data_IF_490163368849
#
_entry.id   IF_490163368849
#
_cell.length_a   1.000
_cell.length_b   1.000
_cell.length_c   1.000
_cell.angle_alpha   90.00
_cell.angle_beta   90.00
_cell.angle_gamma   90.00
#
_symmetry.space_group_name_H-M   'P 1'
#
loop_
_entity.id
_entity.type
_entity.pdbx_description
1 polymer ?
#
# COMPACT_ATOMS: atom_id res chain seq x y z
N UNK A 1 -62.02 63.08 -13.18
CA UNK A 1 -63.16 63.50 -12.40
C UNK A 1 -62.37 62.84 -10.85
N UNK A 2 -63.83 63.18 -9.97
CA UNK A 2 -63.47 63.23 -8.01
C UNK A 2 -63.55 61.75 -7.91
N UNK A 3 -62.26 60.70 -7.09
CA UNK A 3 -62.51 61.86 -5.68
C UNK A 3 -63.64 60.44 -4.93
N UNK A 4 -63.50 59.99 -3.96
CA UNK A 4 -63.95 59.80 -2.67
C UNK A 4 -62.33 58.66 -2.01
N UNK A 5 -61.61 58.91 -1.15
CA UNK A 5 -62.51 59.17 0.30
C UNK A 5 -63.06 57.90 1.09
N UNK A 6 -62.65 57.06 2.07
CA UNK A 6 -61.35 57.49 3.07
C UNK A 6 -61.52 56.42 4.24
N UNK A 7 -60.36 56.08 4.82
CA UNK A 7 -60.13 56.96 6.28
C UNK A 7 -58.57 56.41 6.52
N UNK A 8 -57.92 57.23 7.70
CA UNK A 8 -57.39 56.48 8.49
C UNK A 8 -57.31 56.46 10.19
N UNK A 9 -56.77 56.01 11.43
CA UNK A 9 -56.15 56.86 11.81
C UNK A 9 -54.61 56.14 12.55
N UNK A 10 -53.84 56.51 13.54
CA UNK A 10 -53.36 57.78 13.53
C UNK A 10 -51.64 57.41 14.07
N UNK A 11 -50.52 58.18 13.64
CA UNK A 11 -49.74 59.01 14.34
C UNK A 11 -48.98 58.34 16.25
N UNK A 12 -47.74 58.71 16.01
CA UNK A 12 -46.75 59.56 15.94
C UNK A 12 -45.29 59.16 15.95
N UNK A 13 -44.08 59.45 15.20
CA UNK A 13 -42.94 60.75 15.84
C UNK A 13 -42.29 59.99 16.64
N UNK A 14 -41.05 60.79 17.33
CA UNK A 14 -40.11 61.17 16.12
C UNK A 14 -38.75 60.76 16.44
N UNK A 15 -37.91 60.18 15.74
CA UNK A 15 -36.62 61.47 15.45
C UNK A 15 -35.65 62.04 16.17
N UNK A 16 -33.89 61.26 15.36
CA UNK A 16 -32.70 62.03 15.91
C UNK A 16 -32.08 61.90 17.21
N UNK A 17 -30.94 61.13 17.46
CA UNK A 17 -29.59 62.04 16.61
C UNK A 17 -28.60 61.26 17.29
N UNK A 18 -27.39 60.80 16.22
CA UNK A 18 -26.51 60.14 16.61
C UNK A 18 -25.53 60.36 17.23
N UNK A 19 -24.34 59.65 17.71
CA UNK A 19 -23.39 59.42 18.72
C UNK A 19 -22.45 58.08 18.57
N UNK A 20 -21.06 58.50 18.11
CA UNK A 20 -20.31 57.53 17.19
C UNK A 20 -19.18 56.54 19.00
N UNK A 21 -19.36 55.27 18.97
CA UNK A 21 -18.23 54.86 19.40
C UNK A 21 -17.74 53.18 18.90
N UNK A 22 -16.76 53.07 18.23
CA UNK A 22 -16.09 51.54 18.32
C UNK A 22 -16.24 50.28 17.46
N UNK A 23 -15.62 50.11 16.48
CA UNK A 23 -15.47 48.96 16.37
C UNK A 23 -14.97 47.84 17.15
N UNK A 24 -16.07 47.37 17.97
CA UNK A 24 -15.63 45.81 18.94
C UNK A 24 -14.15 44.88 17.29
N UNK A 25 -13.20 44.57 17.17
CA UNK A 25 -12.18 44.30 16.75
C UNK A 25 -12.65 42.84 16.94
N UNK A 26 -13.47 41.83 16.11
CA UNK A 26 -13.65 39.93 16.41
C UNK A 26 -12.24 39.47 16.14
N UNK A 27 -11.12 39.85 17.34
CA UNK A 27 -9.92 38.80 17.06
C UNK A 27 -10.36 37.60 16.84
N UNK A 28 -10.28 36.73 15.70
CA UNK A 28 -10.83 35.46 15.87
C UNK A 28 -9.21 34.91 15.93
N UNK A 29 -9.41 34.84 17.12
CA UNK A 29 -8.10 33.98 17.88
C UNK A 29 -8.47 32.10 17.41
N UNK A 30 -7.19 31.80 16.80
CA UNK A 30 -7.22 30.37 16.46
C UNK A 30 -6.87 29.64 17.32
N UNK A 31 -7.74 29.06 17.90
CA UNK A 31 -7.71 27.79 18.75
C UNK A 31 -7.19 26.79 18.11
N UNK A 32 -5.75 27.03 18.53
CA UNK A 32 -4.93 25.42 18.13
C UNK A 32 -5.23 24.54 18.99
N UNK A 33 -6.31 23.93 18.93
CA UNK A 33 -6.64 22.34 19.48
C UNK A 33 -7.20 21.32 18.83
N UNK A 34 -6.40 20.57 18.18
CA UNK A 34 -6.54 19.41 17.18
C UNK A 34 -5.60 18.76 17.31
N UNK A 35 -5.45 17.50 17.91
CA UNK A 35 -5.00 15.74 17.64
C UNK A 35 -3.40 16.18 18.23
N UNK A 36 -2.94 16.26 19.31
CA UNK A 36 -1.75 15.76 19.77
C UNK A 36 -1.78 14.06 20.11
N UNK A 37 -3.17 13.63 20.83
CA UNK A 37 -3.37 11.90 20.89
C UNK A 37 -3.23 11.05 19.61
N UNK A 38 -3.28 11.92 18.59
CA UNK A 38 -3.51 10.55 18.09
C UNK A 38 -1.93 10.02 16.61
N UNK A 39 -0.84 11.27 17.12
CA UNK A 39 0.55 10.60 16.89
C UNK A 39 1.61 9.90 18.07
N UNK A 40 0.88 9.38 18.87
CA UNK A 40 1.51 8.38 19.47
C UNK A 40 1.58 6.88 19.03
N UNK A 41 2.69 6.05 18.61
CA UNK A 41 2.90 5.12 18.24
C UNK A 41 2.59 3.97 18.73
N UNK A 42 1.94 4.40 20.30
CA UNK A 42 1.74 3.18 21.18
C UNK A 42 -0.47 3.26 20.90
N UNK A 43 -0.79 4.27 20.51
CA UNK A 43 -1.95 3.95 19.78
C UNK A 43 -2.34 3.81 18.46
N UNK A 44 -1.32 4.39 17.66
CA UNK A 44 -0.91 3.75 16.34
C UNK A 44 -0.63 2.33 15.85
N UNK A 45 -0.08 1.71 16.33
CA UNK A 45 0.20 -0.06 16.97
C UNK A 45 -0.30 -0.37 17.95
N UNK A 46 -1.40 -1.06 18.57
CA UNK A 46 -1.71 -1.74 19.81
C UNK A 46 -1.09 -3.37 19.51
N UNK A 47 -1.34 -3.55 20.99
CA UNK A 47 -0.29 -4.80 21.43
C UNK A 47 -1.77 -5.83 22.21
N UNK A 48 -1.49 -6.66 21.62
CA UNK A 48 -2.40 -7.73 22.27
C UNK A 48 -2.23 -8.94 22.84
N UNK A 49 -2.16 -9.52 24.25
CA UNK A 49 -1.34 -10.44 24.59
C UNK A 49 -2.63 -11.53 24.94
N UNK A 50 -2.00 -12.84 24.20
CA UNK A 50 -2.60 -14.10 25.15
C UNK A 50 -1.52 -15.00 25.09
N UNK A 51 -1.60 -16.11 25.87
CA UNK A 51 -1.11 -17.24 26.61
C UNK A 51 0.39 -17.64 25.95
N UNK A 52 -0.06 -18.00 24.35
CA UNK A 52 2.04 -17.84 23.56
C UNK A 52 1.65 -17.14 22.34
N UNK A 53 0.79 -16.39 22.44
CA UNK A 53 0.54 -15.51 21.15
C UNK A 53 1.10 -13.92 21.97
N UNK A 54 1.24 -12.79 20.72
CA UNK A 54 1.16 -11.64 20.90
C UNK A 54 0.76 -11.09 19.19
N UNK A 55 -0.10 -10.01 19.25
CA UNK A 55 -0.75 -9.75 18.30
C UNK A 55 -0.12 -8.30 18.03
N UNK A 56 -0.04 -7.94 16.80
CA UNK A 56 0.05 -6.44 16.35
C UNK A 56 -0.94 -6.00 15.94
N UNK A 57 -1.87 -5.05 15.96
CA UNK A 57 -2.89 -4.13 15.46
C UNK A 57 -2.73 -3.01 15.18
N UNK A 58 -2.34 -2.80 13.54
CA UNK A 58 -2.42 -1.33 12.53
C UNK A 58 -3.74 -1.31 13.36
N UNK A 59 -3.51 0.52 13.94
CA UNK A 59 -4.83 1.49 14.91
C UNK A 59 -4.56 2.97 13.93
N UNK A 60 -5.00 2.86 12.82
CA UNK A 60 -4.81 3.91 11.77
C UNK A 60 -6.18 4.22 10.97
N UNK A 61 -7.34 4.12 11.60
CA UNK A 61 -8.29 3.23 11.29
C UNK A 61 -9.30 4.48 9.93
N UNK A 62 -8.94 5.86 10.15
CA UNK A 62 -8.91 6.77 9.45
C UNK A 62 -8.59 7.05 8.44
N UNK A 63 -7.51 6.71 8.80
CA UNK A 63 -6.60 6.98 7.54
C UNK A 63 -5.77 5.45 7.13
N UNK A 64 -7.19 4.29 6.73
CA UNK A 64 -6.79 3.10 6.09
C UNK A 64 -5.46 2.28 6.60
N UNK A 65 -5.46 2.32 7.97
CA UNK A 65 -4.01 2.10 8.61
C UNK A 65 -2.70 1.99 7.66
N UNK A 66 -2.64 3.04 7.31
CA UNK A 66 -1.17 3.77 6.22
C UNK A 66 0.00 3.90 7.08
N UNK A 67 0.79 3.41 6.45
CA UNK A 67 2.35 3.43 7.94
C UNK A 67 3.22 4.93 7.68
N UNK A 68 2.92 4.67 9.14
CA UNK A 68 4.65 5.91 9.03
C UNK A 68 5.99 5.31 9.71
N UNK A 69 6.59 6.08 9.92
CA UNK A 69 7.80 5.43 10.25
C UNK A 69 8.37 5.13 11.53
N UNK A 70 7.17 6.31 12.54
CA UNK A 70 6.81 5.79 13.91
C UNK A 70 6.54 4.30 13.73
N UNK A 71 5.05 3.81 13.56
CA UNK A 71 4.45 2.60 13.06
C UNK A 71 5.17 1.75 12.69
N UNK A 72 6.85 1.48 12.01
CA UNK A 72 7.11 0.27 11.46
C UNK A 72 8.28 0.42 12.53
N UNK A 73 8.73 1.50 12.65
CA UNK A 73 9.94 1.49 13.90
C UNK A 73 9.15 1.17 15.32
N UNK A 74 8.11 0.89 15.90
CA UNK A 74 7.30 0.36 17.00
C UNK A 74 7.12 -0.98 16.25
N UNK A 75 6.54 -1.64 14.87
CA UNK A 75 6.57 -3.04 14.40
C UNK A 75 7.95 -3.60 15.06
N UNK A 76 8.91 -3.39 14.05
CA UNK A 76 9.92 -3.67 14.56
C UNK A 76 11.10 -3.48 15.77
N UNK A 77 10.53 -3.19 16.28
CA UNK A 77 10.80 -3.37 17.69
C UNK A 77 10.28 -3.94 18.04
N UNK A 78 8.91 -4.19 18.30
CA UNK A 78 8.18 -5.68 18.96
C UNK A 78 8.43 -6.85 18.34
N UNK A 79 8.59 -7.01 17.30
CA UNK A 79 8.96 -8.33 16.62
C UNK A 79 10.38 -8.81 17.12
N UNK A 80 11.44 -7.89 16.92
CA UNK A 80 12.50 -8.06 17.52
C UNK A 80 12.41 -8.66 19.01
N UNK A 81 11.29 -7.83 19.98
CA UNK A 81 11.64 -8.01 20.64
C UNK A 81 10.49 -9.82 21.54
N UNK A 82 9.53 -9.77 20.38
CA UNK A 82 8.70 -11.20 20.45
C UNK A 82 9.45 -12.36 19.65
N UNK A 83 10.74 -12.55 19.24
CA UNK A 83 11.71 -13.62 18.61
C UNK A 83 12.53 -14.08 19.72
N UNK A 84 13.23 -13.45 20.21
CA UNK A 84 13.98 -13.69 21.76
C UNK A 84 13.41 -14.05 22.89
N UNK A 85 11.57 -13.99 22.92
CA UNK A 85 11.06 -14.26 24.47
C UNK A 85 10.62 -15.65 23.66
N UNK A 86 10.67 -16.72 25.13
CA UNK A 86 10.12 -17.89 25.01
C UNK A 86 9.09 -18.23 25.42
N UNK A 87 8.42 -16.85 25.95
CA UNK A 87 6.85 -17.07 26.11
C UNK A 87 5.84 -16.87 25.35
N UNK A 88 6.52 -16.46 24.03
CA UNK A 88 5.87 -16.36 22.83
C UNK A 88 6.41 -17.32 21.54
N UNK A 89 5.09 -18.29 21.31
CA UNK A 89 5.23 -19.07 20.48
C UNK A 89 4.94 -18.91 19.08
N UNK A 90 4.01 -17.81 18.75
CA UNK A 90 3.61 -17.31 17.66
C UNK A 90 3.03 -16.08 17.61
N UNK A 91 3.65 -15.58 16.23
CA UNK A 91 2.51 -13.79 16.09
C UNK A 91 1.65 -13.48 15.18
N UNK A 92 1.31 -12.42 15.70
CA UNK A 92 -0.24 -12.40 14.76
C UNK A 92 -0.13 -10.92 14.03
N UNK A 93 -0.43 -10.30 13.15
CA UNK A 93 -0.50 -8.82 12.45
C UNK A 93 -2.14 -8.85 11.91
N UNK A 94 -2.72 -7.81 12.72
CA UNK A 94 -4.46 -7.39 12.01
C UNK A 94 -4.09 -5.79 11.79
N UNK A 95 -5.45 -5.40 10.94
CA UNK A 95 -5.71 -4.16 10.70
C UNK A 95 -7.06 -3.85 11.73
N UNK A 96 -6.79 -2.74 12.06
CA UNK A 96 -8.51 -2.26 13.09
C UNK A 96 -9.38 -1.43 11.38
N UNK A 97 -10.86 -1.43 11.51
CA UNK A 97 -11.76 -1.06 11.25
C UNK A 97 -11.92 -1.74 9.78
N UNK A 98 -11.42 -0.60 8.69
CA UNK A 98 -12.25 -1.82 7.12
C UNK A 98 -11.15 -1.88 6.17
N UNK A 99 -9.68 -1.83 6.75
CA UNK A 99 -8.29 -2.28 5.79
C UNK A 99 -7.75 -2.93 7.32
N UNK A 100 -6.81 -3.52 6.44
CA UNK A 100 -5.39 -4.32 6.76
C UNK A 100 -4.41 -3.38 6.79
N UNK A 101 -3.85 -3.02 5.63
CA UNK A 101 -3.12 -1.97 5.45
C UNK A 101 -3.13 -1.10 4.15
N UNK A 102 -2.91 0.13 3.85
CA UNK A 102 -3.38 0.55 2.86
C UNK A 102 -1.80 1.24 1.84
N UNK A 103 -1.32 0.76 2.13
CA UNK A 103 0.51 0.82 1.99
C UNK A 103 1.24 2.21 2.79
N UNK A 104 1.94 2.61 2.13
CA UNK A 104 2.69 3.75 3.27
C UNK A 104 2.09 5.27 3.59
N UNK A 105 1.76 6.08 4.54
CA UNK A 105 1.26 7.41 4.04
C UNK A 105 1.86 8.20 3.34
N UNK A 106 1.66 8.42 2.28
CA UNK A 106 2.60 9.07 0.92
C UNK A 106 2.21 10.53 1.05
N UNK A 107 1.32 10.68 1.47
CA UNK A 107 0.56 12.28 1.62
C UNK A 107 1.79 12.37 2.94
N UNK A 108 1.84 12.19 4.16
CA UNK A 108 2.80 12.75 4.66
C UNK A 108 4.40 12.51 4.31
N UNK A 109 4.51 11.62 3.62
CA UNK A 109 5.90 10.98 2.71
C UNK A 109 6.00 12.22 1.67
N UNK A 110 5.28 13.10 0.95
CA UNK A 110 5.19 14.20 -0.26
C UNK A 110 5.43 15.29 0.87
N UNK A 111 4.96 15.72 1.93
CA UNK A 111 4.89 16.62 2.96
C UNK A 111 6.11 16.95 3.34
N UNK A 112 6.53 15.99 3.79
CA UNK A 112 8.05 15.90 4.24
C UNK A 112 9.45 16.35 3.51
N UNK A 113 8.84 15.19 2.28
CA UNK A 113 9.90 15.78 0.96
C UNK A 113 9.86 17.15 0.68
N UNK A 114 8.99 17.75 0.58
CA UNK A 114 8.73 19.16 -0.25
C UNK A 114 9.14 19.99 1.00
N UNK A 115 9.24 19.88 2.13
CA UNK A 115 9.59 20.49 3.11
C UNK A 115 11.32 20.48 3.45
N UNK A 116 11.65 19.31 2.49
CA UNK A 116 13.15 19.33 2.77
C UNK A 116 13.65 18.13 3.39
N UNK A 117 12.64 17.35 4.13
CA UNK A 117 13.25 16.97 5.20
C UNK A 117 13.63 15.02 4.85
N UNK A 118 14.58 15.21 3.65
CA UNK A 118 14.58 13.54 3.00
C UNK A 118 15.27 12.67 4.28
N UNK A 119 15.80 13.14 4.77
CA UNK A 119 16.44 11.84 5.56
C UNK A 119 15.08 10.98 6.58
N UNK A 120 14.28 11.43 6.44
CA UNK A 120 12.74 11.23 7.23
C UNK A 120 12.47 10.29 6.27
N UNK A 121 12.27 10.68 4.80
CA UNK A 121 12.02 9.41 4.00
C UNK A 121 12.64 7.90 3.92
N UNK A 122 14.38 8.76 4.26
CA UNK A 122 15.69 7.48 3.65
C UNK A 122 15.14 6.77 4.39
N UNK A 123 15.07 7.08 6.01
CA UNK A 123 14.62 6.34 7.40
C UNK A 123 13.59 5.67 7.03
N UNK A 124 12.33 6.23 6.58
CA UNK A 124 11.06 5.58 6.25
C UNK A 124 11.14 4.33 5.56
N UNK A 125 11.83 4.14 4.49
CA UNK A 125 12.17 3.31 3.56
C UNK A 125 13.16 1.95 4.12
N UNK A 126 14.09 2.36 4.99
CA UNK A 126 15.35 1.41 5.69
C UNK A 126 14.07 0.72 6.78
N UNK A 127 13.93 1.33 7.77
CA UNK A 127 12.96 1.13 8.21
C UNK A 127 11.97 0.01 8.01
N UNK A 128 11.12 0.11 7.10
CA UNK A 128 10.38 -0.68 6.31
C UNK A 128 10.70 -1.82 5.77
N UNK A 129 11.93 -2.16 4.58
CA UNK A 129 12.56 -2.81 4.16
C UNK A 129 13.31 -3.85 5.08
N UNK A 130 14.14 -2.91 6.24
CA UNK A 130 14.32 -4.29 7.35
C UNK A 130 13.30 -4.81 7.47
N UNK A 131 12.32 -4.28 7.70
CA UNK A 131 10.71 -5.01 8.83
C UNK A 131 10.27 -6.31 7.50
N UNK A 132 10.04 -5.81 6.41
CA UNK A 132 9.85 -6.52 5.22
C UNK A 132 11.17 -7.91 5.56
N UNK A 133 11.89 -7.48 5.09
CA UNK A 133 13.29 -8.36 5.74
C UNK A 133 12.73 -9.68 6.66
N UNK A 134 12.78 -8.74 7.76
CA UNK A 134 12.58 -9.62 9.53
C UNK A 134 11.19 -10.24 9.29
N UNK A 135 10.06 -10.31 8.53
CA UNK A 135 8.99 -10.89 7.94
C UNK A 135 9.19 -12.03 7.45
N UNK A 136 9.76 -12.12 6.08
CA UNK A 136 10.78 -13.01 5.49
C UNK A 136 11.24 -13.88 5.98
N UNK A 137 12.03 -13.69 7.31
CA UNK A 137 13.13 -14.62 7.81
C UNK A 137 12.53 -14.71 9.63
N UNK A 138 11.48 -14.53 9.70
CA UNK A 138 10.81 -14.58 11.38
C UNK A 138 10.70 -15.92 11.41
N UNK A 139 11.57 -15.86 12.76
CA UNK A 139 11.61 -17.64 12.86
C UNK A 139 10.95 -18.10 14.26
N UNK A 140 9.74 -17.65 14.30
CA UNK A 140 8.15 -17.86 14.91
C UNK A 140 7.35 -18.08 13.47
N UNK A 141 5.97 -18.76 13.50
CA UNK A 141 5.10 -18.81 12.91
C UNK A 141 4.36 -16.98 13.29
N UNK A 142 4.39 -16.66 11.86
CA UNK A 142 3.38 -15.73 11.65
C UNK A 142 1.97 -15.40 11.04
N UNK A 143 0.93 -15.22 11.62
CA UNK A 143 -0.43 -15.33 10.97
C UNK A 143 -0.29 -13.70 10.82
N UNK A 144 -0.54 -13.32 9.54
CA UNK A 144 -1.10 -12.19 8.60
C UNK A 144 -2.67 -12.00 8.37
N UNK A 145 -3.16 -11.39 9.39
CA UNK A 145 -5.03 -11.18 9.05
C UNK A 145 -5.47 -10.30 8.01
N UNK A 146 -5.69 -10.64 6.54
CA UNK A 146 -5.67 -9.60 5.46
C UNK A 146 -7.17 -8.92 5.27
N UNK A 147 -7.42 -8.75 6.30
CA UNK A 147 -9.25 -8.76 6.20
C UNK A 147 -9.49 -6.97 5.36
N UNK A 148 -10.15 -6.61 4.54
CA UNK A 148 -10.16 -5.99 4.02
C UNK A 148 -9.07 -5.20 2.66
N UNK A 149 -9.00 -3.70 2.60
CA UNK A 149 -7.73 -3.13 2.03
C UNK A 149 -6.07 -3.81 2.18
N UNK A 150 -5.43 -4.15 1.22
CA UNK A 150 -4.44 -4.62 1.66
C UNK A 150 -3.51 -4.41 0.34
N UNK A 151 -2.64 -3.15 0.25
CA UNK A 151 -2.57 -2.51 -0.60
C UNK A 151 -0.61 -1.97 -0.59
N UNK A 152 0.04 -1.77 -2.06
CA UNK A 152 1.35 -1.33 -1.40
C UNK A 152 2.12 -1.90 -0.37
N UNK A 153 3.07 -1.37 0.30
CA UNK A 153 4.00 -2.17 1.35
C UNK A 153 3.23 -2.34 2.57
N UNK A 154 1.60 -2.22 2.42
CA UNK A 154 1.06 -3.06 3.47
C UNK A 154 0.82 -4.79 3.09
N UNK A 155 1.04 -4.90 1.60
CA UNK A 155 1.50 -6.43 1.74
C UNK A 155 3.00 -6.91 1.43
N UNK A 156 3.58 -5.89 1.60
CA UNK A 156 5.33 -6.41 1.73
C UNK A 156 5.48 -6.20 3.40
N UNK A 157 4.42 -5.92 4.35
CA UNK A 157 5.14 -6.17 5.63
C UNK A 157 4.46 -7.31 5.77
N UNK A 158 3.37 -7.98 4.81
CA UNK A 158 2.18 -9.15 5.60
C UNK A 158 2.98 -10.42 4.62
N UNK A 159 3.17 -10.18 3.53
CA UNK A 159 2.85 -11.34 2.27
C UNK A 159 4.36 -12.36 2.30
N UNK A 160 5.68 -11.97 3.42
CA UNK A 160 6.74 -12.79 3.14
C UNK A 160 6.47 -13.71 4.58
N UNK A 161 5.87 -13.31 5.34
CA UNK A 161 5.67 -13.89 6.28
C UNK A 161 5.03 -15.95 5.85
N UNK A 162 4.88 -16.51 7.33
CA UNK A 162 4.20 -17.72 7.10
C UNK A 162 3.16 -17.98 6.66
N UNK A 163 1.97 -17.49 7.84
CA UNK A 163 0.72 -17.53 7.14
C UNK A 163 0.55 -16.07 6.57
N UNK A 164 -0.60 -16.41 5.52
CA UNK A 164 -1.35 -15.20 5.11
C UNK A 164 -3.22 -15.82 5.01
N UNK A 165 -3.57 -15.20 5.83
CA UNK A 165 -5.32 -15.27 5.89
C UNK A 165 -6.05 -14.01 5.14
N UNK A 166 -6.66 -14.83 4.61
CA UNK A 166 -7.94 -13.56 3.32
C UNK A 166 -9.10 -13.63 3.68
N UNK A 167 -9.94 -12.54 3.31
CA UNK A 167 -11.71 -13.14 3.64
C UNK A 167 -12.36 -12.47 2.37
N UNK A 168 -13.56 -12.98 2.30
CA UNK A 168 -14.45 -12.07 1.43
C UNK A 168 -14.64 -10.49 1.11
N UNK A 169 -13.87 -9.55 2.55
CA UNK A 169 -13.45 -8.32 2.18
C UNK A 169 -12.19 -8.14 1.57
N UNK A 170 -10.87 -9.02 1.82
CA UNK A 170 -9.56 -8.82 1.22
C UNK A 170 -10.08 -8.20 -0.03
N UNK A 171 -8.83 -6.82 -0.87
CA UNK A 171 -9.10 -6.12 -1.20
C UNK A 171 -7.32 -5.95 -1.24
N UNK A 172 -6.27 -7.13 -2.31
CA UNK A 172 -4.78 -6.52 -2.81
C UNK A 172 -4.88 -6.00 -4.07
N UNK A 173 -3.78 -4.73 -4.11
CA UNK A 173 -3.38 -4.18 -5.47
C UNK A 173 -1.94 -3.64 -5.08
N UNK A 174 -1.11 -3.58 -6.10
CA UNK A 174 -0.27 -2.45 -6.22
C UNK A 174 -0.33 -1.49 -7.11
N UNK A 175 -0.94 -0.53 -6.80
CA UNK A 175 -1.03 0.74 -7.63
C UNK A 175 0.14 2.27 -7.45
N UNK A 176 1.30 1.33 -7.18
CA UNK A 176 2.69 2.10 -7.51
C UNK A 176 2.79 2.91 -8.76
N UNK A 177 3.02 2.17 -9.65
CA UNK A 177 3.08 2.67 -11.22
C UNK A 177 2.19 3.87 -11.32
N UNK A 178 0.91 4.17 -10.93
CA UNK A 178 -0.23 5.13 -10.94
C UNK A 178 0.17 6.44 -9.99
N UNK A 179 1.03 6.30 -8.93
CA UNK A 179 1.44 7.50 -8.71
C UNK A 179 2.87 7.62 -9.08
N UNK A 180 3.69 7.18 -9.73
CA UNK A 180 4.78 7.74 -10.30
C UNK A 180 5.64 6.99 -9.41
N UNK A 181 5.27 5.68 -8.47
CA UNK A 181 6.65 5.18 -8.21
C UNK A 181 6.46 3.28 -8.55
N UNK A 182 6.88 2.74 -8.04
CA UNK A 182 7.43 1.29 -8.34
C UNK A 182 6.66 0.54 -7.21
N UNK A 183 6.20 -0.92 -7.35
CA UNK A 183 5.61 -1.73 -6.15
C UNK A 183 6.84 -2.20 -5.47
N UNK A 184 6.72 -2.15 -4.19
CA UNK A 184 8.03 -1.76 -3.55
C UNK A 184 7.85 -3.08 -2.34
N UNK A 185 8.66 -2.93 -1.21
CA UNK A 185 8.80 -3.76 -0.03
C UNK A 185 8.74 -5.23 -0.36
N UNK A 186 9.29 -5.88 -0.82
CA UNK A 186 9.36 -7.13 -1.40
C UNK A 186 8.01 -7.53 -2.71
N UNK A 187 7.46 -6.57 -3.50
CA UNK A 187 6.86 -7.04 -4.38
C UNK A 187 7.42 -7.81 -5.27
N UNK A 188 8.73 -7.14 -6.01
CA UNK A 188 9.16 -7.57 -6.99
C UNK A 188 9.72 -9.28 -6.50
N UNK A 189 10.08 -9.79 -5.35
CA UNK A 189 10.14 -11.18 -5.44
C UNK A 189 8.85 -11.35 -4.92
N UNK A 190 7.31 -11.68 -4.47
CA UNK A 190 6.28 -12.20 -4.37
C UNK A 190 5.85 -12.17 -5.65
N UNK A 191 5.58 -11.42 -6.43
CA UNK A 191 4.75 -10.80 -7.33
C UNK A 191 5.72 -11.90 -8.79
N UNK A 192 6.83 -11.67 -9.12
CA UNK A 192 7.35 -12.05 -9.72
C UNK A 192 7.38 -14.07 -9.89
N UNK A 193 6.99 -14.76 -8.53
CA UNK A 193 6.62 -16.04 -8.16
C UNK A 193 5.32 -16.41 -8.40
N UNK A 194 4.41 -15.47 -9.37
CA UNK A 194 2.79 -15.98 -9.76
C UNK A 194 3.23 -16.44 -10.84
N UNK A 195 1.93 -17.43 -10.80
CA UNK A 195 1.88 -18.21 -12.72
C UNK A 195 1.88 -17.26 -13.59
N UNK A 196 2.77 -17.89 -14.58
CA UNK A 196 2.94 -17.35 -15.93
C UNK A 196 3.81 -15.74 -15.66
N UNK A 197 3.04 -14.61 -16.21
CA UNK A 197 3.27 -13.31 -15.95
C UNK A 197 1.86 -12.78 -15.41
N UNK A 198 1.22 -12.97 -14.65
CA UNK A 198 0.27 -12.50 -13.51
C UNK A 198 1.13 -11.42 -12.76
N UNK A 199 2.40 -11.67 -12.16
CA UNK A 199 3.36 -10.68 -11.83
C UNK A 199 3.35 -9.06 -12.22
N UNK A 200 4.11 -9.58 -13.40
CA UNK A 200 3.75 -8.66 -14.78
C UNK A 200 2.84 -7.59 -14.90
N UNK A 201 1.68 -8.30 -14.92
CA UNK A 201 0.24 -7.97 -15.60
C UNK A 201 -0.09 -6.97 -13.93
N UNK A 202 0.05 -7.75 -12.53
CA UNK A 202 -0.20 -6.66 -11.50
C UNK A 202 0.22 -5.59 -10.93
N UNK A 203 1.37 -6.11 -11.26
CA UNK A 203 2.42 -4.86 -10.78
C UNK A 203 2.44 -3.90 -11.88
N UNK A 204 1.86 -3.65 -13.22
CA UNK A 204 1.84 -2.53 -14.13
C UNK A 204 0.62 -2.19 -14.41
N UNK A 205 -0.33 -2.49 -13.95
CA UNK A 205 -2.26 -2.41 -13.82
C UNK A 205 -2.59 -1.97 -12.70
N UNK A 206 -1.96 -2.11 -11.58
CA UNK A 206 -2.46 -1.67 -10.31
C UNK A 206 -3.83 -2.30 -10.23
N UNK A 207 -4.35 -4.06 -10.88
CA UNK A 207 -5.55 -4.36 -10.45
C UNK A 207 -5.07 -4.96 -9.33
N UNK A 208 -6.94 -4.91 -9.19
CA UNK A 208 -7.22 -5.76 -7.71
C UNK A 208 -7.78 -7.40 -7.32
N UNK A 209 -6.64 -7.61 -6.73
CA UNK A 209 -7.63 -9.44 -6.20
C UNK A 209 -8.37 -9.13 -5.57
N UNK A 210 -9.35 -10.48 -5.42
CA UNK A 210 -10.22 -10.51 -4.08
C UNK A 210 -9.35 -11.77 -3.20
N UNK A 211 -10.10 -11.74 -1.58
CA UNK A 211 -9.33 -12.81 -1.15
C UNK A 211 -9.03 -14.52 -2.14
N UNK A 212 -10.24 -14.83 -2.96
CA UNK A 212 -10.41 -15.97 -3.19
C UNK A 212 -9.95 -16.36 -4.54
N UNK A 213 -9.74 -14.90 -5.10
CA UNK A 213 -8.21 -14.83 -6.20
C UNK A 213 -6.37 -15.05 -5.63
N UNK A 214 -7.07 -14.81 -4.49
CA UNK A 214 -5.49 -14.69 -3.49
C UNK A 214 -5.16 -16.08 -3.47
N UNK A 215 -5.77 -17.15 -3.06
CA UNK A 215 -5.88 -18.06 -2.91
C UNK A 215 -5.69 -19.06 -3.94
N UNK A 216 -6.27 -18.81 -5.06
CA UNK A 216 -5.98 -19.57 -6.44
C UNK A 216 -4.78 -19.21 -6.76
N UNK A 217 -4.33 -18.34 -7.02
CA UNK A 217 -2.67 -17.37 -7.24
C UNK A 217 -1.57 -18.08 -6.51
N UNK A 218 -2.28 -18.34 -4.86
CA UNK A 218 -1.04 -18.55 -4.02
C UNK A 218 -0.85 -17.37 -3.31
N UNK A 219 -0.90 -16.44 -3.59
CA UNK A 219 -0.76 -15.52 -3.32
C UNK A 219 -1.28 -15.35 -1.65
N UNK A 220 -2.05 -16.09 -1.14
CA UNK A 220 -2.51 -16.50 0.35
C UNK A 220 -2.85 -17.79 0.71
N UNK A 221 -2.64 -18.27 2.21
CA UNK A 221 -2.36 -19.26 2.12
C UNK A 221 -4.33 -19.81 2.50
N UNK A 222 -4.46 -18.98 3.24
CA UNK A 222 -5.86 -19.05 4.14
C UNK A 222 -7.19 -18.67 3.54
N UNK A 223 -8.12 -19.11 3.54
CA UNK A 223 -10.00 -17.90 3.27
C UNK A 223 -10.53 -18.38 4.20
N UNK A 224 -11.08 -17.75 4.82
CA UNK A 224 -12.16 -17.54 5.84
C UNK A 224 -13.01 -16.44 5.55
N UNK A 225 -14.59 -16.73 5.52
CA UNK A 225 -15.33 -15.73 6.18
C UNK A 225 -15.10 -14.84 6.88
N UNK A 226 -15.16 -13.44 6.82
CA UNK A 226 -14.86 -12.37 7.84
C UNK A 226 -16.45 -12.63 8.80
N UNK A 227 -17.36 -13.11 8.71
CA UNK A 227 -18.49 -13.48 9.72
C UNK A 227 -18.03 -14.82 10.83
N UNK A 228 -16.51 -14.96 10.42
CA UNK A 228 -16.29 -16.10 11.28
C UNK A 228 -14.80 -16.00 11.58
N UNK A 229 -14.51 -14.69 11.39
CA UNK A 229 -13.15 -14.20 11.97
C UNK A 229 -12.33 -14.05 13.39
N UNK A 230 -14.02 -13.36 14.27
CA UNK A 230 -13.47 -13.49 15.47
C UNK A 230 -13.32 -14.65 16.64
N UNK A 231 -14.44 -16.21 15.67
CA UNK A 231 -13.80 -17.41 15.99
C UNK A 231 -12.19 -18.24 15.69
N UNK A 232 -11.78 -17.37 14.52
CA UNK A 232 -10.53 -17.55 14.44
C UNK A 232 -9.25 -16.94 15.22
N UNK A 233 -9.95 -16.16 15.50
CA UNK A 233 -8.81 -15.53 16.74
C UNK A 233 -9.13 -15.62 17.47
N UNK A 234 -10.14 -16.42 17.91
CA UNK A 234 -10.65 -17.06 19.68
C UNK A 234 -9.87 -18.14 19.92
N UNK A 235 -10.00 -19.17 18.41
CA UNK A 235 -9.08 -20.12 18.57
C UNK A 235 -7.58 -19.78 18.63
N UNK A 236 -7.10 -19.40 17.70
CA UNK A 236 -5.57 -18.71 17.80
C UNK A 236 -5.28 -18.54 19.37
N UNK A 237 -6.06 -17.42 19.98
CA UNK A 237 -5.79 -16.91 21.50
C UNK A 237 -5.32 -17.95 22.18
N UNK A 238 -6.26 -19.35 22.20
CA UNK A 238 -6.20 -20.21 22.87
C UNK A 238 -5.20 -21.27 22.63
N UNK A 239 -4.40 -21.03 21.75
CA UNK A 239 -3.44 -22.36 21.42
C UNK A 239 -2.27 -22.05 22.40
N UNK A 240 -1.37 -23.17 22.56
CA UNK A 240 -0.53 -22.65 23.60
C UNK A 240 0.75 -23.99 22.75
N UNK A 241 1.13 -23.40 21.71
CA UNK A 241 2.26 -23.93 20.54
C UNK A 241 3.06 -22.81 20.43
N UNK A 242 4.74 -23.52 20.23
CA UNK A 242 5.31 -23.16 18.94
C UNK A 242 5.55 -23.48 17.68
N UNK A 243 5.12 -24.32 17.34
CA UNK A 243 5.19 -25.67 16.35
C UNK A 243 3.91 -24.97 15.27
N UNK A 244 4.65 -24.90 13.67
CA UNK A 244 4.08 -24.38 12.57
C UNK A 244 2.71 -24.87 12.48
N UNK A 245 2.84 -26.55 12.87
CA UNK A 245 1.88 -27.23 11.84
C UNK A 245 0.95 -27.36 12.85
N UNK A 246 0.55 -27.03 14.04
CA UNK A 246 -0.38 -26.88 15.14
C UNK A 246 -1.01 -25.89 14.92
N UNK A 247 -0.68 -24.22 14.27
CA UNK A 247 -1.10 -22.95 13.65
C UNK A 247 -1.54 -23.41 13.02
N UNK A 248 -0.96 -24.04 11.24
CA UNK A 248 -1.74 -24.22 10.27
C UNK A 248 -3.08 -25.55 10.65
N UNK A 249 -3.16 -26.38 11.33
CA UNK A 249 -4.15 -27.24 11.37
C UNK A 249 -5.12 -26.53 11.98
N UNK A 250 -4.55 -25.43 12.63
CA UNK A 250 -6.05 -24.61 13.63
C UNK A 250 -6.79 -23.56 12.71
N UNK A 251 -5.74 -22.89 11.58
CA UNK A 251 -6.27 -22.01 10.30
C UNK A 251 -7.32 -22.66 9.26
N UNK A 252 -6.47 -24.37 8.81
CA UNK A 252 -7.32 -25.03 8.44
C UNK A 252 -8.71 -25.23 8.51
N UNK A 253 -8.55 -25.56 9.94
CA UNK A 253 -10.52 -25.95 10.70
C UNK A 253 -11.28 -24.81 10.68
N UNK A 254 -10.94 -23.24 9.86
CA UNK A 254 -11.85 -22.45 9.45
C UNK A 254 -11.95 -22.23 7.63
N UNK A 255 -11.16 -23.06 7.27
CA UNK A 255 -10.92 -22.51 5.86
C UNK A 255 -12.33 -22.83 4.95
N UNK A 256 -12.36 -22.09 4.18
CA UNK A 256 -13.72 -22.41 3.27
C UNK A 256 -13.08 -23.00 2.14
N UNK A 257 -13.61 -23.77 1.17
CA UNK A 257 -13.31 -24.39 -0.35
C UNK A 257 -13.80 -22.95 -1.06
N UNK A 258 -13.22 -22.06 -1.58
CA UNK A 258 -13.51 -21.40 -2.58
C UNK A 258 -12.95 -21.22 -4.04
N UNK A 259 -13.52 -21.31 -5.07
CA UNK A 259 -13.00 -21.14 -6.46
C UNK A 259 -13.31 -19.58 -7.09
N UNK A 260 -12.48 -18.77 -7.80
CA UNK A 260 -12.88 -17.99 -8.43
C UNK A 260 -13.76 -17.59 -9.42
N UNK A 261 -14.48 -16.83 -9.24
CA UNK A 261 -15.70 -16.44 -10.39
C UNK A 261 -15.88 -16.31 -11.62
N UNK A 262 -16.76 -16.37 -12.87
CA UNK A 262 -16.67 -16.17 -13.99
C UNK A 262 -16.13 -15.16 -14.73
N UNK A 263 -15.89 -14.08 -14.21
CA UNK A 263 -15.63 -12.27 -14.37
C UNK A 263 -13.84 -12.20 -13.68
N UNK A 264 -12.86 -13.48 -12.63
CA UNK A 264 -11.91 -13.30 -12.35
C UNK A 264 -10.50 -13.19 -13.42
N UNK A 265 -9.68 -12.39 -13.28
CA UNK A 265 -8.69 -12.00 -13.78
C UNK A 265 -7.82 -13.30 -14.32
N UNK A 266 -8.22 -14.62 -13.44
CA UNK A 266 -7.72 -15.95 -13.12
C UNK A 266 -8.26 -16.05 -14.64
N UNK A 267 -9.20 -16.27 -15.12
CA UNK A 267 -9.58 -16.84 -16.19
C UNK A 267 -9.00 -16.22 -17.56
N UNK A 268 -8.67 -15.33 -17.16
CA UNK A 268 -7.63 -14.28 -18.52
C UNK A 268 -5.96 -14.72 -18.41
N UNK A 269 -5.42 -15.97 -17.77
CA UNK A 269 -4.18 -16.09 -17.70
C UNK A 269 -3.46 -16.50 -19.00
N UNK A 270 -4.10 -17.28 -19.97
CA UNK A 270 -3.69 -17.52 -21.56
C UNK A 270 -3.59 -16.14 -22.02
N UNK A 271 -3.90 -15.10 -21.53
CA UNK A 271 -4.38 -14.04 -23.11
C UNK A 271 -3.01 -13.43 -21.85
N UNK A 272 -3.50 -13.26 -20.32
CA UNK A 272 -1.98 -12.33 -20.00
C UNK A 272 -0.67 -13.08 -20.49
N UNK A 273 -0.62 -14.15 -20.61
CA UNK A 273 0.60 -14.80 -20.79
C UNK A 273 1.21 -14.63 -22.17
N UNK A 274 0.34 -14.55 -23.06
CA UNK A 274 0.53 -14.04 -24.01
C UNK A 274 1.11 -12.35 -24.31
N UNK A 275 0.36 -11.59 -23.67
CA UNK A 275 0.64 -10.09 -23.84
C UNK A 275 1.62 -9.63 -23.14
N UNK A 276 2.05 -10.13 -21.77
CA UNK A 276 3.06 -9.82 -20.67
C UNK A 276 4.54 -10.51 -21.16
N UNK A 277 4.15 -11.32 -21.57
CA UNK A 277 5.57 -12.27 -22.14
C UNK A 277 6.82 -11.37 -22.45
N UNK A 278 6.72 -10.72 -23.94
CA UNK A 278 7.48 -9.44 -24.11
C UNK A 278 8.34 -8.82 -23.30
N UNK A 279 9.47 -8.55 -23.61
CA UNK A 279 10.74 -7.89 -22.82
C UNK A 279 10.77 -6.27 -22.18
N UNK A 280 9.43 -5.72 -23.21
CA UNK A 280 9.32 -4.27 -23.10
C UNK A 280 8.11 -4.09 -23.33
N UNK A 281 8.10 -2.47 -22.17
CA UNK A 281 6.36 -2.49 -22.28
C UNK A 281 5.72 -1.56 -23.81
N UNK A 282 6.55 -1.17 -24.41
CA UNK A 282 6.21 -1.15 -26.01
C UNK A 282 5.57 -2.30 -26.58
N UNK A 283 6.51 -3.66 -26.89
CA UNK A 283 5.94 -4.54 -27.29
C UNK A 283 4.21 -5.10 -26.45
N UNK A 284 4.43 -4.97 -25.13
CA UNK A 284 3.58 -5.49 -24.33
C UNK A 284 1.85 -4.69 -24.64
N UNK A 285 2.08 -3.77 -25.00
CA UNK A 285 0.90 -2.54 -25.68
C UNK A 285 0.98 -2.38 -26.35
N UNK A 286 1.70 -2.93 -27.68
CA UNK A 286 1.04 -3.51 -28.64
C UNK A 286 0.91 -5.09 -29.05
N UNK A 287 0.85 -5.94 -28.28
CA UNK A 287 0.20 -7.26 -28.22
C UNK A 287 -1.19 -7.15 -27.78
N UNK A 288 -0.90 -6.11 -26.03
CA UNK A 288 -2.43 -5.90 -25.92
C UNK A 288 -3.76 -4.95 -26.71
N UNK A 289 -3.02 -4.36 -27.34
CA UNK A 289 -3.64 -3.34 -28.72
C UNK A 289 -4.23 -4.14 -29.68
N UNK A 290 -3.54 -5.60 -30.10
CA UNK A 290 -3.59 -6.25 -31.04
C UNK A 290 -5.10 -7.31 -30.78
N UNK A 291 -4.83 -7.68 -29.41
CA UNK A 291 -5.93 -8.59 -28.67
C UNK A 291 -7.01 -7.66 -28.30
N UNK A 292 -6.71 -6.54 -28.23
CA UNK A 292 -8.27 -6.02 -27.73
C UNK A 292 -9.06 -5.60 -28.99
N UNK A 293 -8.44 -5.05 -30.23
CA UNK A 293 -8.55 -5.31 -31.86
C UNK A 293 -9.48 -6.63 -32.29
N UNK A 294 -8.73 -8.09 -32.09
CA UNK A 294 -9.00 -8.90 -32.50
C UNK A 294 -10.46 -9.47 -31.39
N UNK A 295 -10.54 -9.41 -30.53
CA UNK A 295 -11.32 -10.66 -29.71
C UNK A 295 -12.34 -9.38 -29.27
N UNK A 296 -12.04 -7.65 -29.40
CA UNK A 296 -12.96 -6.82 -29.05
C UNK A 296 -13.49 -7.00 -27.16
N UNK A 297 -12.20 -7.63 -26.57
CA UNK A 297 -12.39 -7.79 -25.06
C UNK A 297 -12.28 -6.50 -24.27
N UNK A 298 -13.42 -6.43 -23.44
CA UNK A 298 -13.44 -5.27 -22.52
C UNK A 298 -11.99 -5.51 -21.15
N UNK A 299 -11.72 -6.12 -21.22
CA UNK A 299 -10.73 -6.62 -20.37
C UNK A 299 -9.61 -5.87 -20.82
N UNK A 300 -9.01 -6.41 -22.18
CA UNK A 300 -8.20 -5.50 -22.78
C UNK A 300 -7.93 -4.02 -23.18
N UNK A 301 -9.05 -3.50 -23.39
CA UNK A 301 -9.06 -2.71 -23.38
C UNK A 301 -8.96 -1.42 -21.98
N UNK A 302 -9.57 -2.03 -20.82
CA UNK A 302 -9.89 -1.31 -19.64
C UNK A 302 -8.18 -1.26 -19.33
N UNK A 303 -7.28 -3.05 -19.42
CA UNK A 303 -6.27 -3.36 -18.87
C UNK A 303 -4.91 -1.70 -19.84
N UNK A 304 -5.61 -1.72 -21.20
CA UNK A 304 -4.41 -0.93 -22.01
C UNK A 304 -4.74 1.26 -21.41
N UNK A 305 -6.35 1.05 -20.87
CA UNK A 305 -6.26 2.35 -20.42
C UNK A 305 -6.00 2.60 -18.86
N UNK A 306 -5.41 2.00 -17.90
CA UNK A 306 -4.79 1.75 -16.71
C UNK A 306 -3.23 1.91 -16.71
N UNK A 307 -2.66 1.13 -17.67
CA UNK A 307 -1.20 1.34 -18.34
C UNK A 307 -1.01 2.75 -18.84
N UNK A 308 -2.02 3.13 -19.72
CA UNK A 308 -1.97 4.57 -20.17
C UNK A 308 -1.85 5.38 -18.73
N UNK A 309 -2.67 5.72 -18.12
CA UNK A 309 -2.90 6.21 -16.69
C UNK A 309 -1.68 6.34 -16.21
N UNK A 310 -0.78 5.39 -15.98
CA UNK A 310 0.29 5.42 -15.29
C UNK A 310 1.45 5.88 -15.91
N UNK A 311 2.52 6.45 -14.77
CA UNK A 311 4.04 6.81 -15.44
C UNK A 311 4.46 6.39 -16.43
N UNK A 312 5.24 6.78 -17.23
CA UNK A 312 5.73 6.06 -18.34
C UNK A 312 7.44 5.63 -17.80
N UNK A 313 7.91 5.73 -16.88
CA UNK A 313 9.22 5.56 -16.23
C UNK A 313 9.11 4.50 -15.73
N UNK A 314 7.67 4.55 -14.66
CA UNK A 314 7.66 3.81 -13.50
C UNK A 314 7.09 2.64 -13.76
N UNK A 315 6.97 2.51 -15.57
CA UNK A 315 6.16 1.55 -15.92
C UNK A 315 7.68 0.59 -16.48
N UNK A 316 8.42 1.34 -17.17
CA UNK A 316 9.61 0.51 -17.31
C UNK A 316 10.61 -0.22 -16.18
N UNK A 317 10.60 0.44 -15.15
CA UNK A 317 10.71 0.22 -13.84
C UNK A 317 10.30 -0.77 -13.29
N UNK A 318 9.00 -0.84 -12.96
CA UNK A 318 8.34 -1.97 -12.87
C UNK A 318 8.19 -3.31 -13.23
N UNK A 319 8.53 -2.59 -14.58
CA UNK A 319 8.78 -4.45 -15.68
C UNK A 319 9.38 -4.71 -15.38
N UNK A 320 11.03 -4.54 -14.96
CA UNK A 320 12.34 -5.03 -14.71
C UNK A 320 12.35 -4.89 -13.80
N UNK A 321 12.40 -4.47 -12.81
CA UNK A 321 12.20 -4.85 -11.03
C UNK A 321 11.60 -6.14 -11.10
N UNK A 322 10.28 -6.53 -11.45
CA UNK A 322 9.92 -7.88 -11.50
C UNK A 322 10.62 -8.88 -11.99
N UNK A 323 11.52 -8.98 -13.24
CA UNK A 323 11.85 -9.44 -13.92
C UNK A 323 12.59 -10.01 -13.47
N UNK A 324 14.09 -9.42 -12.59
CA UNK A 324 15.10 -9.09 -12.21
C UNK A 324 14.47 -9.95 -10.83
N UNK A 325 13.42 -9.73 -10.12
CA UNK A 325 13.34 -10.63 -8.69
C UNK A 325 12.78 -11.63 -9.11
N UNK A 326 12.54 -12.01 -10.50
CA UNK A 326 12.36 -13.37 -10.64
C UNK A 326 13.49 -14.46 -10.53
N UNK A 327 14.83 -14.23 -10.28
CA UNK A 327 15.85 -14.67 -10.27
C UNK A 327 16.57 -14.72 -8.65
N UNK A 328 16.06 -13.70 -7.97
CA UNK A 328 16.87 -13.01 -7.13
C UNK A 328 16.12 -13.32 -5.66
N UNK A 329 16.81 -13.87 -4.11
CA UNK A 329 16.82 -13.86 -3.22
C UNK A 329 15.72 -12.83 -2.84
N UNK A 330 14.84 -12.61 -1.36
CA UNK A 330 13.99 -11.59 -0.35
C UNK A 330 15.01 -10.35 -0.62
N UNK A 331 16.14 -10.75 -0.02
CA UNK A 331 16.94 -9.48 0.61
C UNK A 331 18.41 -8.88 -0.59
N UNK A 332 17.86 -9.62 -1.60
CA UNK A 332 18.51 -9.33 -3.19
C UNK A 332 17.40 -8.13 -3.50
N UNK A 333 16.26 -8.28 -3.59
CA UNK A 333 14.60 -7.58 -4.45
C UNK A 333 15.31 -6.64 -3.07
N UNK A 334 14.84 -6.82 -2.08
CA UNK A 334 14.72 -5.22 -1.31
C UNK A 334 15.87 -4.31 -1.17
N UNK A 335 17.32 -4.49 -1.31
CA UNK A 335 18.15 -3.64 -1.89
C UNK A 335 18.29 -3.65 -3.00
N UNK A 336 17.35 -3.79 -4.26
CA UNK A 336 17.83 -3.22 -5.24
C UNK A 336 16.14 -2.08 -5.04
N UNK A 337 14.94 -2.74 -4.75
CA UNK A 337 14.19 -1.83 -4.43
C UNK A 337 13.97 -0.97 -3.54
N UNK A 338 15.26 -0.88 -3.05
CA UNK A 338 15.70 -0.09 -2.25
C UNK A 338 16.71 1.30 -2.42
N UNK A 339 16.97 0.84 -3.56
CA UNK A 339 18.15 1.97 -4.77
C UNK A 339 16.99 2.93 -5.36
N UNK A 340 15.91 1.93 -6.33
CA UNK A 340 14.85 2.45 -7.17
C UNK A 340 14.09 3.48 -5.67
N UNK A 341 13.69 3.13 -4.85
CA UNK A 341 12.88 3.82 -3.97
C UNK A 341 13.24 5.18 -3.58
N UNK A 342 14.54 5.51 -3.27
CA UNK A 342 15.33 6.09 -3.02
C UNK A 342 15.72 7.09 -3.69
N UNK A 343 15.62 7.16 -5.37
CA UNK A 343 15.92 7.52 -6.24
C UNK A 343 14.57 8.17 -6.43
N UNK A 344 13.46 7.49 -6.72
CA UNK A 344 12.10 7.77 -6.90
C UNK A 344 11.41 9.30 -5.83
N UNK A 345 12.21 9.15 -5.06
CA UNK A 345 11.82 10.06 -3.80
C UNK A 345 12.79 11.47 -4.20
N UNK A 346 13.74 11.37 -4.66
CA UNK A 346 15.02 12.08 -4.69
C UNK A 346 15.06 13.51 -5.38
N UNK A 347 13.88 13.33 -6.59
CA UNK A 347 13.47 14.39 -7.52
C UNK A 347 15.04 14.49 -8.54
N UNK A 348 15.89 13.10 -8.65
CA UNK A 348 17.30 13.49 -9.01
C UNK A 348 16.81 13.09 -10.45
N UNK A 349 16.18 12.19 -10.77
CA UNK A 349 15.81 11.88 -12.25
C UNK A 349 14.61 11.92 -12.84
N UNK A 350 13.44 11.50 -11.89
CA UNK A 350 12.21 12.33 -12.46
C UNK A 350 11.30 12.99 -11.00
N UNK A 351 10.23 14.00 -11.29
CA UNK A 351 9.38 14.32 -10.18
C UNK A 351 8.38 13.21 -10.13
N UNK A 352 7.64 12.51 -10.83
CA UNK A 352 6.15 11.25 -11.22
C UNK A 352 6.04 11.31 -9.81
N UNK A 353 7.14 11.00 -9.49
CA UNK A 353 6.65 10.67 -7.42
C UNK A 353 5.44 11.71 -6.80
N UNK A 354 6.13 12.90 -6.87
CA UNK A 354 5.37 14.12 -6.52
C UNK A 354 4.39 14.58 -7.20
N UNK A 355 4.30 14.36 -8.51
CA UNK A 355 2.92 14.99 -9.54
C UNK A 355 1.89 13.47 -9.47
N UNK A 356 2.40 12.44 -9.47
CA UNK A 356 1.65 11.33 -8.72
C UNK A 356 0.73 11.43 -7.61
N UNK A 357 1.51 11.67 -6.43
CA UNK A 357 0.40 11.70 -4.97
C UNK A 357 0.13 13.60 -5.23
N UNK A 358 0.56 14.07 -5.83
CA UNK A 358 -0.03 15.26 -5.85
C UNK A 358 -1.67 14.90 -6.62
N UNK A 359 -1.80 14.49 -7.70
CA UNK A 359 -2.50 14.19 -9.17
C UNK A 359 -3.92 13.27 -8.21
N UNK A 360 -3.30 12.40 -7.52
CA UNK A 360 -4.46 11.57 -6.74
C UNK A 360 -4.58 11.62 -5.16
N UNK A 361 -4.11 11.90 -4.90
CA UNK A 361 -3.76 12.25 -2.96
C UNK A 361 -4.16 13.28 -2.28
N UNK A 362 -3.43 14.66 -3.07
CA UNK A 362 -3.59 15.58 -2.27
C UNK A 362 -4.53 16.47 -2.97
N UNK A 363 -4.45 17.02 -4.83
CA UNK A 363 -5.35 17.74 -5.20
C UNK A 363 -6.45 17.13 -6.37
N UNK A 364 -6.13 15.85 -6.02
CA UNK A 364 -7.50 14.84 -6.13
C UNK A 364 -7.92 15.08 -7.73
N UNK A 365 -7.32 15.93 -8.42
CA UNK A 365 -7.66 16.13 -10.20
C UNK A 365 -7.73 14.80 -11.29
N UNK A 366 -6.98 13.80 -10.97
CA UNK A 366 -6.66 11.75 -11.43
C UNK A 366 -5.76 12.64 -12.90
N UNK A 367 -5.43 13.88 -13.13
CA UNK A 367 -4.90 14.27 -14.14
C UNK A 367 -2.95 14.68 -14.05
N UNK A 368 -1.80 13.42 -13.94
CA UNK A 368 -0.91 13.55 -13.74
C UNK A 368 -0.23 13.95 -14.46
N UNK A 369 0.55 14.88 -14.64
CA UNK A 369 1.69 15.46 -15.43
C UNK A 369 3.09 14.60 -15.91
N UNK A 370 2.87 13.50 -16.30
CA UNK A 370 4.25 12.74 -16.11
C UNK A 370 5.56 13.09 -17.10
N UNK A 371 6.69 13.22 -16.29
CA UNK A 371 8.36 13.74 -16.88
C UNK A 371 8.81 12.60 -17.08
N UNK A 372 9.20 11.83 -17.72
CA UNK A 372 9.08 11.95 -19.11
C UNK A 372 7.72 11.36 -19.66
N UNK A 373 6.96 12.12 -20.55
CA UNK A 373 5.04 11.81 -20.34
C UNK A 373 4.55 11.06 -21.68
N UNK A 374 6.04 10.13 -22.13
CA UNK A 374 5.68 9.21 -22.80
C UNK A 374 6.71 8.08 -23.23
N UNK A 375 6.80 7.26 -23.31
CA UNK A 375 7.33 5.48 -23.32
C UNK A 375 8.48 5.23 -23.98
N UNK A 376 8.80 6.40 -25.12
CA UNK A 376 9.30 6.76 -26.14
C UNK A 376 10.11 7.54 -26.10
N UNK A 377 10.00 8.59 -25.01
CA UNK A 377 11.01 9.53 -24.08
C UNK A 377 11.78 8.73 -23.01
N UNK A 378 11.28 7.77 -22.22
CA UNK A 378 12.01 6.51 -21.44
C UNK A 378 12.97 6.07 -22.09
N UNK A 379 14.05 6.74 -22.66
CA UNK A 379 15.67 6.24 -22.33
C UNK A 379 16.11 4.74 -21.64
N UNK A 380 16.88 4.14 -21.81
CA UNK A 380 17.19 3.11 -21.03
C UNK A 380 18.34 3.72 -20.02
N UNK A 381 18.55 4.47 -20.23
CA UNK A 381 19.85 4.97 -19.62
C UNK A 381 18.92 5.54 -18.29
N UNK A 382 17.88 6.33 -18.48
CA UNK A 382 17.40 6.55 -17.47
C UNK A 382 16.75 5.52 -15.98
N UNK A 383 16.21 4.69 -16.62
CA UNK A 383 16.01 3.40 -16.13
C UNK A 383 16.88 2.63 -15.52
N UNK A 384 18.72 1.92 -16.11
CA UNK A 384 19.57 2.20 -15.59
C UNK A 384 19.90 2.58 -14.17
N UNK A 385 19.34 4.03 -14.43
CA UNK A 385 20.18 5.19 -13.52
C UNK A 385 19.04 4.75 -11.94
N UNK A 386 18.12 3.93 -12.53
CA UNK A 386 17.36 3.98 -10.77
C UNK A 386 18.36 2.89 -10.29
N UNK A 387 18.63 1.62 -10.76
CA UNK A 387 19.13 -0.05 -10.51
C UNK A 387 20.23 0.20 -10.13
N UNK A 388 21.32 1.07 -10.54
CA UNK A 388 22.76 1.45 -10.80
C UNK A 388 23.09 1.07 -9.34
N UNK A 389 24.32 1.27 -8.77
CA UNK A 389 25.12 1.42 -7.21
C UNK A 389 24.73 2.26 -6.59
N UNK A 390 24.71 2.85 -5.60
CA UNK A 390 24.98 4.12 -4.75
C UNK A 390 26.48 4.67 -4.91
N UNK A 391 26.42 5.98 -4.86
CA UNK A 391 27.76 6.44 -4.86
C UNK A 391 28.36 6.34 -3.21
N UNK A 392 29.60 6.48 -3.01
CA UNK A 392 30.12 6.24 -1.65
C UNK A 392 29.56 7.43 -0.47
N UNK A 393 28.51 8.12 -0.44
CA UNK A 393 27.98 9.02 -0.17
C UNK A 393 26.70 8.70 0.54
N UNK A 394 26.12 7.83 -0.59
CA UNK A 394 25.10 6.99 -0.10
C UNK A 394 25.49 5.64 0.72
N UNK A 395 24.03 5.22 1.64
CA UNK A 395 24.50 3.72 2.45
C UNK A 395 23.26 2.68 1.89
N UNK A 396 23.69 1.63 1.02
CA UNK A 396 23.16 0.42 0.88
C UNK A 396 22.32 -0.26 1.82
N UNK A 397 21.54 -0.87 1.44
CA UNK A 397 20.23 -1.29 2.39
C UNK A 397 21.06 -2.66 3.04
N UNK A 398 21.47 -2.53 4.52
CA UNK A 398 22.34 -3.54 4.86
C UNK A 398 21.36 -4.59 5.39
N UNK A 399 20.89 -5.51 5.17
CA UNK A 399 20.19 -6.90 5.79
C UNK A 399 21.38 -8.24 6.82
N UNK A 400 21.09 -8.31 7.38
CA UNK A 400 21.37 -9.72 8.58
C UNK A 400 21.33 -10.94 7.58
N UNK A 401 21.87 -10.81 6.36
CA UNK A 401 21.94 -12.05 5.47
C UNK A 401 22.74 -13.20 5.81
N UNK A 402 23.43 -13.17 6.80
CA UNK A 402 24.68 -13.43 7.62
C UNK A 402 23.79 -14.77 8.63
N UNK A 403 22.67 -14.11 8.96
CA UNK A 403 21.71 -14.57 10.47
C UNK A 403 20.80 -15.07 10.44
N UNK A 404 20.07 -15.39 9.35
CA UNK A 404 18.81 -15.59 8.94
C UNK A 404 18.52 -16.18 7.50
N UNK A 405 17.85 -16.96 7.17
CA UNK A 405 17.47 -17.47 5.75
C UNK A 405 16.15 -16.87 5.33
N UNK A 406 15.11 -16.86 4.21
CA UNK A 406 13.88 -16.46 4.47
C UNK A 406 13.23 -17.69 4.10
N UNK A 407 11.89 -17.43 4.70
CA UNK A 407 10.77 -18.54 4.57
C UNK A 407 10.25 -19.00 2.99
N UNK A 408 11.00 -19.70 2.55
CA UNK A 408 9.99 -20.51 0.86
C UNK A 408 9.25 -21.83 1.34
#
# INVERSE_FOLDING_TARGET
MQRLKTLLPEKCRFSLRTLCSHPRAFSAQVHHHIDDDHDDPQQQILVEGRAKSRAAILNRPSSLNALTTSMVARLKRLYDSWEENSDIGFVLMKGSGRAFCSGADVVRLYNSLNEGNVEEAEQFLRTLYSFAYLQGTYLKPHVAILDGITMGCGAGISLPGMYRVVTDKTIFSHPEAQIGFHPDSGASYYLSRLPGYLGEYLALTGDKLNGVEMIACHLATHFTLNARLPWLEERLGKLITDDPSIVETSLAQYGDIVYPDKSSVLHKIDTIDRCFCHDTMEEIIEALAKEAAESYDEWCISTLRKIREASPLSLKITLESIREGRFETLDQCLAREYRISLRGISKQFSSDFFEGVRARMVDKDFTPKWDPPSLKDVSDDMVQSYFSPFSEVESELVLPTALREPYM
#
